data_IF_135902089848
#
_entry.id   IF_135902089848
#
_cell.length_a   1.000
_cell.length_b   1.000
_cell.length_c   1.000
_cell.angle_alpha   90.00
_cell.angle_beta   90.00
_cell.angle_gamma   90.00
#
_symmetry.space_group_name_H-M   'P 1'
#
loop_
_entity.id
_entity.type
_entity.pdbx_description
1 polymer ?
#
# COMPACT_ATOMS: atom_id res chain seq x y z
N UNK A 1 -16.38 -25.11 -8.30
CA UNK A 1 -16.10 -23.95 -8.37
C UNK A 1 -15.16 -23.54 -10.10
N UNK A 2 -16.17 -22.28 -10.72
CA UNK A 2 -15.57 -21.98 -11.90
C UNK A 2 -13.93 -21.56 -11.84
N UNK A 3 -13.02 -21.71 -12.95
CA UNK A 3 -11.61 -21.45 -13.06
C UNK A 3 -11.94 -19.92 -12.66
N UNK A 4 -10.51 -19.39 -12.34
CA UNK A 4 -10.75 -18.01 -11.92
C UNK A 4 -8.99 -17.56 -12.55
N UNK A 5 -9.33 -16.41 -13.72
CA UNK A 5 -8.15 -16.15 -14.22
C UNK A 5 -7.79 -14.36 -13.44
N UNK A 6 -6.67 -14.29 -13.15
CA UNK A 6 -6.34 -13.44 -12.34
C UNK A 6 -5.40 -12.73 -13.02
N UNK A 7 -5.67 -11.56 -13.64
CA UNK A 7 -4.73 -10.76 -14.57
C UNK A 7 -3.71 -9.69 -13.36
N UNK A 8 -2.67 -9.72 -13.57
CA UNK A 8 -1.74 -9.23 -12.49
C UNK A 8 -0.42 -8.26 -13.59
N UNK A 9 -0.37 -6.85 -13.44
CA UNK A 9 0.51 -6.37 -13.69
C UNK A 9 1.76 -6.55 -13.04
N UNK A 10 3.04 -6.90 -14.02
CA UNK A 10 4.10 -6.87 -13.39
C UNK A 10 4.99 -5.73 -14.00
N UNK A 11 5.85 -5.45 -12.59
CA UNK A 11 6.79 -3.77 -12.85
C UNK A 11 8.29 -4.57 -12.88
N UNK A 12 8.84 -4.03 -13.56
CA UNK A 12 10.26 -4.62 -14.50
C UNK A 12 11.30 -4.58 -12.85
N UNK A 13 11.14 -4.13 -12.15
CA UNK A 13 12.19 -3.63 -10.56
C UNK A 13 11.54 -3.18 -9.07
N UNK A 14 9.92 -3.26 -9.31
CA UNK A 14 9.57 -2.38 -7.87
C UNK A 14 8.75 -3.72 -7.64
N UNK A 15 8.67 -4.05 -6.13
CA UNK A 15 7.82 -4.65 -5.46
C UNK A 15 6.58 -3.76 -4.61
N UNK A 16 5.61 -3.39 -5.07
CA UNK A 16 4.66 -2.12 -4.27
C UNK A 16 3.86 -3.37 -3.69
N UNK A 17 3.11 -2.57 -2.68
CA UNK A 17 2.19 -2.94 -2.09
C UNK A 17 1.26 -3.82 -2.96
N UNK A 18 0.57 -3.50 -3.89
CA UNK A 18 -0.38 -4.20 -4.56
C UNK A 18 0.03 -5.13 -5.25
N UNK A 19 1.12 -5.35 -5.66
CA UNK A 19 2.07 -6.45 -6.25
C UNK A 19 2.25 -7.82 -5.24
N UNK A 20 2.74 -7.09 -3.68
CA UNK A 20 3.16 -8.06 -2.70
C UNK A 20 1.60 -8.74 -2.37
N UNK A 21 0.41 -7.71 -2.23
CA UNK A 21 -0.95 -8.07 -1.99
C UNK A 21 -1.60 -9.47 -3.17
N UNK A 22 -1.35 -9.06 -4.06
CA UNK A 22 -1.99 -10.34 -5.62
C UNK A 22 -1.15 -11.50 -5.43
N UNK A 23 0.10 -11.21 -4.96
CA UNK A 23 1.33 -12.82 -4.85
C UNK A 23 1.32 -13.29 -3.58
N UNK A 24 0.94 -12.84 -2.47
CA UNK A 24 0.16 -13.31 -1.40
C UNK A 24 -0.99 -14.14 -1.89
N UNK A 25 -2.30 -13.34 -2.32
CA UNK A 25 -3.03 -13.60 -2.46
C UNK A 25 -3.31 -15.02 -3.48
N UNK A 26 -2.67 -15.10 -4.31
CA UNK A 26 -2.66 -16.22 -5.12
C UNK A 26 -2.03 -16.87 -4.46
N UNK A 27 -1.10 -17.11 -3.30
CA UNK A 27 -0.69 -18.44 -2.85
C UNK A 27 -1.43 -18.95 -2.08
N UNK A 28 -2.59 -18.05 -1.26
CA UNK A 28 -3.24 -18.64 -0.62
C UNK A 28 -4.24 -19.20 -0.71
N UNK A 29 -5.29 -18.23 -2.55
CA UNK A 29 -6.25 -19.32 -2.81
C UNK A 29 -5.99 -20.34 -3.28
N UNK A 30 -4.44 -20.55 -3.46
CA UNK A 30 -4.03 -22.17 -4.27
C UNK A 30 -3.97 -22.79 -3.23
N UNK A 31 -3.83 -22.78 -1.93
CA UNK A 31 -3.55 -23.19 -0.53
C UNK A 31 -4.79 -23.95 -0.54
N UNK A 32 -5.84 -22.77 -0.74
CA UNK A 32 -7.62 -23.28 -0.39
C UNK A 32 -7.86 -23.80 -1.28
N UNK A 33 -7.27 -24.65 -2.67
CA UNK A 33 -7.40 -25.77 -3.75
C UNK A 33 -8.85 -24.59 -4.44
N UNK A 34 -8.46 -23.26 -4.58
CA UNK A 34 -9.27 -22.35 -5.68
C UNK A 34 -8.61 -22.93 -7.07
N UNK A 35 -9.52 -23.12 -8.33
CA UNK A 35 -8.34 -23.07 -9.60
C UNK A 35 -8.61 -21.59 -9.89
N UNK A 36 -7.25 -21.30 -9.48
CA UNK A 36 -6.78 -20.09 -9.87
C UNK A 36 -5.52 -19.90 -10.75
N UNK A 37 -5.93 -19.55 -12.01
CA UNK A 37 -4.77 -19.02 -12.94
C UNK A 37 -4.07 -17.47 -13.48
N UNK A 38 -2.86 -17.32 -12.90
CA UNK A 38 -2.39 -16.54 -13.04
C UNK A 38 -1.79 -16.08 -14.84
N UNK A 39 -2.46 -14.45 -15.25
CA UNK A 39 -2.16 -14.38 -16.21
C UNK A 39 -1.31 -12.70 -15.90
N UNK A 40 0.43 -12.79 -16.15
CA UNK A 40 1.40 -11.77 -15.76
C UNK A 40 1.05 -11.47 -17.23
N UNK A 41 1.16 -9.84 -16.95
CA UNK A 41 1.14 -8.75 -18.13
C UNK A 41 2.35 -7.52 -17.92
N UNK A 42 2.81 -7.49 -18.57
CA UNK A 42 3.93 -5.59 -18.22
C UNK A 42 3.08 -4.67 -17.86
N UNK A 43 3.49 -3.59 -17.22
CA UNK A 43 2.87 -2.68 -16.39
C UNK A 43 2.05 -1.65 -17.27
N UNK A 44 2.61 -1.49 -18.39
CA UNK A 44 2.55 -0.77 -19.61
C UNK A 44 2.17 -1.15 -20.90
N UNK A 45 1.56 -2.41 -20.95
CA UNK A 45 1.01 -3.21 -21.58
C UNK A 45 0.09 -2.58 -22.15
N UNK A 46 -0.02 -2.31 -23.66
CA UNK A 46 -0.87 -1.41 -24.57
C UNK A 46 -2.97 -2.95 -24.60
N UNK A 47 -3.67 -1.44 -25.40
CA UNK A 47 -4.86 -2.47 -24.87
C UNK A 47 -4.95 -3.08 -25.66
N UNK A 48 -4.32 -3.57 -26.98
CA UNK A 48 -4.73 -4.21 -27.84
C UNK A 48 -4.28 -5.72 -27.39
N UNK A 49 -3.06 -5.55 -26.75
CA UNK A 49 -2.19 -7.11 -26.56
C UNK A 49 -3.27 -7.21 -25.29
N UNK A 50 -3.68 -6.32 -24.45
CA UNK A 50 -4.06 -6.73 -22.58
C UNK A 50 -5.62 -7.71 -23.27
N UNK A 51 -6.46 -7.23 -24.23
CA UNK A 51 -7.97 -7.33 -24.47
C UNK A 51 -6.98 -8.61 -25.64
N UNK A 52 -5.96 -9.03 -26.28
CA UNK A 52 -5.62 -10.59 -27.03
C UNK A 52 -5.46 -12.03 -26.03
N UNK A 53 -5.62 -11.20 -25.09
CA UNK A 53 -4.50 -11.84 -23.76
C UNK A 53 -6.21 -12.25 -22.76
N UNK A 54 -6.99 -11.31 -22.63
CA UNK A 54 -8.14 -11.41 -21.98
C UNK A 54 -9.21 -13.07 -23.17
N UNK A 55 -8.85 -12.32 -24.69
CA UNK A 55 -9.67 -13.04 -25.32
C UNK A 55 -9.50 -14.63 -25.39
N UNK A 56 -8.30 -14.98 -24.86
CA UNK A 56 -8.13 -16.49 -25.11
C UNK A 56 -8.96 -17.18 -23.56
N UNK A 57 -9.64 -16.83 -22.92
CA UNK A 57 -9.74 -17.11 -21.35
C UNK A 57 -11.19 -17.27 -22.14
N UNK A 58 -11.34 -18.93 -21.57
CA UNK A 58 -12.39 -19.30 -21.35
C UNK A 58 -13.95 -18.69 -20.96
N UNK A 59 -15.13 -18.55 -21.80
CA UNK A 59 -16.17 -17.22 -21.50
C UNK A 59 -16.95 -17.75 -20.25
N UNK A 60 -16.83 -18.80 -20.16
CA UNK A 60 -17.57 -19.88 -18.61
C UNK A 60 -16.42 -19.56 -17.50
N UNK A 61 -15.35 -18.93 -17.30
CA UNK A 61 -14.40 -18.56 -16.11
C UNK A 61 -14.81 -17.32 -15.75
N UNK A 62 -14.42 -16.92 -14.60
CA UNK A 62 -14.05 -15.55 -13.75
C UNK A 62 -12.89 -14.79 -14.40
N UNK A 63 -13.03 -13.87 -14.57
CA UNK A 63 -11.91 -12.89 -14.56
C UNK A 63 -11.68 -11.93 -13.31
N UNK A 64 -10.28 -12.07 -12.99
CA UNK A 64 -10.27 -10.76 -11.57
C UNK A 64 -9.40 -10.59 -12.14
N UNK A 65 -9.15 -9.07 -12.34
CA UNK A 65 -7.73 -8.18 -12.77
C UNK A 65 -7.67 -6.81 -11.86
N UNK A 66 -6.42 -6.77 -11.69
CA UNK A 66 -6.08 -5.82 -10.69
C UNK A 66 -6.54 -4.58 -11.41
N UNK A 67 -6.88 -3.53 -10.53
CA UNK A 67 -7.23 -2.48 -10.62
C UNK A 67 -6.16 -1.50 -11.43
N UNK A 68 -5.13 -1.51 -11.41
CA UNK A 68 -3.78 -0.74 -12.06
C UNK A 68 -4.40 -1.02 -13.21
N UNK A 69 -4.90 -1.78 -13.69
CA UNK A 69 -5.10 -2.04 -15.92
C UNK A 69 -6.31 -1.65 -15.94
N UNK A 70 -6.98 -1.54 -14.97
CA UNK A 70 -8.38 -1.00 -15.57
C UNK A 70 -8.88 0.27 -16.68
N UNK A 71 -7.79 1.14 -16.60
CA UNK A 71 -8.44 2.10 -17.53
C UNK A 71 -7.53 2.06 -19.23
N UNK A 72 -7.47 0.14 -18.80
CA UNK A 72 -7.12 -0.38 -20.00
C UNK A 72 -7.46 -1.31 -20.72
N UNK A 73 -8.94 -1.60 -19.96
CA UNK A 73 -10.31 -2.51 -20.39
C UNK A 73 -11.48 -1.65 -21.46
N UNK A 74 -11.83 -2.43 -22.46
CA UNK A 74 -12.88 -2.17 -23.24
C UNK A 74 -13.95 -3.38 -22.65
N UNK A 75 -14.94 -2.65 -21.44
CA UNK A 75 -15.27 -3.19 -20.43
C UNK A 75 -16.70 -4.19 -21.70
N UNK A 76 -17.43 -3.58 -22.55
CA UNK A 76 -18.28 -3.99 -23.29
C UNK A 76 -18.42 -5.54 -23.40
N UNK A 77 -17.20 -6.50 -23.46
CA UNK A 77 -16.49 -7.81 -23.53
C UNK A 77 -16.18 -8.62 -22.24
N UNK A 78 -16.38 -8.53 -21.57
CA UNK A 78 -15.68 -9.36 -20.12
C UNK A 78 -17.07 -9.71 -20.00
N UNK A 79 -17.04 -11.00 -19.99
CA UNK A 79 -18.03 -11.63 -18.95
C UNK A 79 -17.27 -12.27 -17.44
N UNK A 80 -18.22 -11.48 -16.66
CA UNK A 80 -17.58 -12.08 -15.36
C UNK A 80 -16.23 -11.79 -15.04
N UNK A 81 -16.44 -9.73 -14.53
CA UNK A 81 -15.23 -9.32 -14.95
C UNK A 81 -15.15 -8.85 -13.49
N UNK A 82 -14.03 -9.15 -12.40
CA UNK A 82 -14.14 -8.79 -10.89
C UNK A 82 -12.66 -8.10 -11.24
N UNK A 83 -13.07 -6.86 -10.19
CA UNK A 83 -11.88 -5.72 -10.16
C UNK A 83 -10.90 -5.51 -8.46
N UNK A 84 -9.83 -6.03 -8.01
CA UNK A 84 -9.27 -6.04 -7.26
C UNK A 84 -8.66 -4.65 -7.12
N UNK A 85 -8.97 -3.73 -6.08
CA UNK A 85 -8.64 -2.70 -6.38
C UNK A 85 -7.95 -2.09 -5.08
N UNK A 86 -6.67 -1.60 -5.04
CA UNK A 86 -5.88 -1.39 -3.86
C UNK A 86 -6.19 0.16 -4.06
N UNK A 87 -6.23 0.99 -4.68
CA UNK A 87 -6.64 2.31 -4.34
C UNK A 87 -7.09 2.61 -6.26
N UNK A 88 -7.90 3.36 -6.47
CA UNK A 88 -7.95 4.42 -7.50
C UNK A 88 -6.32 5.24 -8.09
N UNK A 89 -6.25 4.67 -9.12
CA UNK A 89 -4.80 5.29 -9.78
C UNK A 89 -5.26 6.98 -10.08
N UNK A 90 -6.64 7.62 -10.15
CA UNK A 90 -7.08 8.73 -10.36
C UNK A 90 -6.80 9.77 -9.09
N UNK A 91 -6.31 9.46 -8.11
CA UNK A 91 -6.76 9.61 -6.75
C UNK A 91 -5.08 9.81 -6.58
N UNK A 92 -4.50 9.25 -7.16
CA UNK A 92 -2.85 9.56 -7.11
C UNK A 92 -2.71 11.17 -7.68
N UNK A 93 -2.16 12.17 -6.85
CA UNK A 93 -1.83 13.57 -7.21
C UNK A 93 -0.82 13.59 -8.34
N UNK A 94 -1.72 13.44 -9.86
CA UNK A 94 -0.35 13.84 -11.34
C UNK A 94 -0.98 15.43 -11.41
N UNK A 95 -0.04 16.27 -11.63
CA UNK A 95 0.45 17.88 -11.92
C UNK A 95 -0.90 17.98 -12.93
N UNK A 96 -1.19 17.11 -13.65
CA UNK A 96 -2.61 17.01 -15.16
C UNK A 96 -3.44 16.86 -14.69
N UNK A 97 -4.35 18.22 -14.23
CA UNK A 97 -5.68 18.19 -13.60
C UNK A 97 -6.70 17.09 -14.94
N UNK A 98 -6.72 17.34 -16.21
CA UNK A 98 -7.02 16.83 -17.38
C UNK A 98 -6.69 15.20 -17.39
N UNK A 99 -5.61 14.69 -17.19
CA UNK A 99 -5.16 13.40 -17.52
C UNK A 99 -6.13 13.07 -16.06
N UNK A 100 -6.25 13.19 -15.33
CA UNK A 100 -7.13 12.79 -14.05
C UNK A 100 -8.53 12.78 -14.18
N UNK A 101 -8.92 13.52 -14.75
CA UNK A 101 -10.27 13.68 -15.15
C UNK A 101 -10.30 12.53 -16.12
N UNK A 102 -9.64 11.73 -17.28
CA UNK A 102 -9.77 10.83 -17.95
C UNK A 102 -9.94 9.81 -17.11
N UNK A 103 -8.58 9.59 -16.11
CA UNK A 103 -8.41 8.14 -15.70
C UNK A 103 -9.82 8.02 -15.09
N UNK A 104 -9.89 9.15 -14.17
CA UNK A 104 -11.21 9.04 -12.97
C UNK A 104 -12.63 8.41 -14.03
N UNK A 105 -12.46 9.06 -15.23
CA UNK A 105 -14.01 8.75 -15.56
C UNK A 105 -13.60 7.01 -16.43
N UNK A 106 -12.65 6.63 -16.83
CA UNK A 106 -12.13 5.53 -17.60
C UNK A 106 -12.68 4.28 -16.02
N UNK A 107 -11.75 4.53 -14.94
CA UNK A 107 -11.76 3.67 -13.93
C UNK A 107 -13.48 3.45 -13.67
N UNK A 108 -14.12 4.68 -13.55
CA UNK A 108 -15.73 4.14 -12.89
C UNK A 108 -16.42 3.95 -14.14
N UNK A 109 -16.11 3.99 -15.53
CA UNK A 109 -16.67 3.23 -16.58
C UNK A 109 -16.56 1.77 -16.31
N UNK A 110 -15.28 1.49 -16.20
CA UNK A 110 -14.62 -0.25 -15.90
C UNK A 110 -15.45 -0.70 -14.27
N UNK A 111 -15.21 0.22 -13.29
CA UNK A 111 -15.66 0.07 -12.05
C UNK A 111 -17.51 -0.67 -12.53
N UNK A 112 -17.71 0.31 -12.84
CA UNK A 112 -19.49 0.08 -13.22
C UNK A 112 -19.95 -1.17 -13.87
N UNK A 113 -18.94 -1.45 -14.91
CA UNK A 113 -18.96 -2.64 -15.75
C UNK A 113 -18.58 -4.15 -14.77
N UNK A 114 -17.96 -4.00 -14.05
CA UNK A 114 -17.96 -4.97 -13.33
C UNK A 114 -18.80 -5.55 -12.53
N UNK A 115 -18.61 -7.23 -12.58
CA UNK A 115 -19.85 -7.56 -11.35
C UNK A 115 -19.86 -7.80 -10.09
N UNK A 116 -18.11 -7.31 -9.38
CA UNK A 116 -18.03 -7.28 -8.50
C UNK A 116 -16.79 -6.63 -8.11
N UNK A 117 -16.65 -5.64 -7.17
CA UNK A 117 -15.39 -5.34 -6.82
C UNK A 117 -14.95 -5.90 -5.58
N UNK A 118 -13.13 -6.08 -5.11
CA UNK A 118 -12.44 -6.38 -4.30
C UNK A 118 -11.89 -5.36 -3.73
N UNK A 119 -11.94 -4.86 -2.50
CA UNK A 119 -10.89 -3.41 -1.84
C UNK A 119 -10.10 -3.97 -1.12
N UNK A 120 -9.25 -3.23 -0.19
CA UNK A 120 -8.53 -3.37 0.80
C UNK A 120 -8.69 -2.73 1.91
N UNK A 121 -9.38 -1.80 2.04
CA UNK A 121 -9.93 -1.48 3.32
C UNK A 121 -11.60 -0.87 3.50
N UNK A 122 -11.93 -0.65 4.71
CA UNK A 122 -13.90 -0.40 4.79
C UNK A 122 -13.60 1.33 4.29
N UNK A 123 -12.43 2.03 4.64
CA UNK A 123 -12.26 3.44 3.93
C UNK A 123 -12.24 3.74 2.58
N UNK A 124 -11.65 2.59 1.70
CA UNK A 124 -11.22 2.41 0.54
C UNK A 124 -12.69 2.11 -0.13
N UNK A 125 -13.66 1.07 0.33
CA UNK A 125 -14.61 0.60 0.18
C UNK A 125 -15.81 2.30 -0.08
N UNK A 126 -15.88 3.21 1.03
CA UNK A 126 -16.19 4.28 1.00
C UNK A 126 -16.08 5.39 -0.05
N UNK A 127 -14.96 5.78 -0.67
CA UNK A 127 -14.68 5.98 -1.29
C UNK A 127 -14.77 5.18 -2.68
N UNK A 128 -14.78 4.25 -2.95
CA UNK A 128 -15.42 3.22 -4.28
C UNK A 128 -16.90 3.52 -4.29
N UNK A 129 -17.51 3.52 -3.38
CA UNK A 129 -19.31 3.85 -3.13
C UNK A 129 -19.18 5.59 -3.80
N UNK A 130 -18.54 6.40 -3.51
CA UNK A 130 -18.84 7.44 -3.75
C UNK A 130 -18.53 7.77 -5.58
N UNK A 131 -17.60 7.09 -5.93
CA UNK A 131 -17.34 6.89 -7.19
C UNK A 131 -18.16 6.07 -8.23
N UNK A 132 -19.64 5.67 -7.49
CA UNK A 132 -20.16 4.58 -8.51
C UNK A 132 -21.64 5.35 -8.27
N UNK A 133 -21.97 6.16 -7.20
CA UNK A 133 -23.10 6.60 -6.90
C UNK A 133 -24.20 5.36 -6.68
N UNK A 134 -23.75 4.34 -6.75
CA UNK A 134 -24.87 3.31 -6.71
C UNK A 134 -24.35 1.91 -5.48
N UNK A 135 -25.44 1.16 -5.00
CA UNK A 135 -24.85 -0.08 -4.32
C UNK A 135 -24.25 -0.86 -5.51
N UNK A 136 -22.84 -1.35 -4.78
CA UNK A 136 -22.36 -2.53 -5.92
C UNK A 136 -22.13 -3.55 -4.89
N UNK A 137 -21.55 -4.86 -5.32
CA UNK A 137 -21.10 -6.03 -4.12
C UNK A 137 -19.51 -5.15 -4.04
N UNK A 138 -19.32 -4.74 -3.07
CA UNK A 138 -17.70 -4.71 -2.85
C UNK A 138 -17.16 -5.48 -1.57
N UNK A 139 -16.42 -5.98 -2.11
CA UNK A 139 -15.63 -7.18 -1.07
C UNK A 139 -14.54 -6.25 -0.03
N UNK A 140 -14.57 -6.23 1.39
CA UNK A 140 -13.29 -5.69 1.45
C UNK A 140 -12.78 -7.10 2.40
N UNK A 141 -11.40 -6.96 1.69
CA UNK A 141 -10.54 -8.04 2.11
C UNK A 141 -9.11 -7.41 2.16
N UNK A 142 -8.79 -7.46 3.62
CA UNK A 142 -7.51 -6.53 4.51
C UNK A 142 -6.21 -6.92 4.04
N UNK A 143 -5.20 -6.61 4.10
CA UNK A 143 -3.91 -7.02 3.46
C UNK A 143 -3.85 -7.65 4.70
N UNK A 144 -2.99 -9.28 4.52
CA UNK A 144 -2.42 -9.54 5.39
C UNK A 144 -0.90 -9.56 6.05
N UNK A 145 -0.46 -9.27 7.44
CA UNK A 145 0.96 -9.22 7.64
C UNK A 145 1.69 -10.65 7.99
N UNK A 146 3.00 -10.31 7.52
CA UNK A 146 3.91 -11.75 7.55
C UNK A 146 4.31 -11.90 8.96
N UNK A 147 3.86 -12.92 9.79
CA UNK A 147 4.54 -13.39 10.71
C UNK A 147 5.68 -12.66 11.41
N UNK A 148 6.52 -12.84 10.12
CA UNK A 148 7.96 -12.45 10.36
C UNK A 148 8.39 -11.05 11.25
N UNK A 149 7.34 -10.67 10.46
CA UNK A 149 7.08 -9.00 11.32
C UNK A 149 6.13 -8.72 12.60
N UNK A 150 5.92 -9.67 13.27
CA UNK A 150 4.77 -9.52 14.38
C UNK A 150 5.96 -9.76 15.16
N UNK A 151 5.77 -9.04 16.33
CA UNK A 151 6.11 -9.62 18.02
C UNK A 151 8.19 -9.15 17.59
N UNK A 152 8.92 -8.07 17.24
CA UNK A 152 9.98 -8.03 17.32
C UNK A 152 10.81 -7.47 18.07
N UNK A 153 12.18 -7.87 18.90
CA UNK A 153 12.67 -7.22 19.78
C UNK A 153 13.31 -5.95 18.89
N UNK A 154 12.64 -4.66 19.75
CA UNK A 154 13.24 -3.63 19.33
C UNK A 154 14.45 -2.39 19.89
N UNK A 155 15.42 -2.29 19.33
CA UNK A 155 16.18 -1.60 20.10
C UNK A 155 15.74 -0.45 20.95
N UNK A 156 15.48 -0.26 22.04
CA UNK A 156 15.01 0.90 22.75
C UNK A 156 15.94 2.02 22.71
N UNK A 157 17.24 1.90 22.77
CA UNK A 157 18.40 2.92 22.67
C UNK A 157 18.65 3.17 21.44
N UNK A 158 18.02 2.87 20.60
CA UNK A 158 18.40 3.05 18.88
C UNK A 158 18.10 4.68 18.89
N UNK A 159 18.72 5.83 18.29
CA UNK A 159 18.42 6.80 17.85
C UNK A 159 17.91 6.78 16.16
N UNK A 160 18.00 5.60 15.50
CA UNK A 160 17.40 5.46 14.16
C UNK A 160 15.97 5.86 13.63
N UNK A 161 15.68 6.50 13.11
CA UNK A 161 14.19 6.55 12.73
C UNK A 161 13.98 6.05 11.47
N UNK A 162 12.93 4.59 11.36
CA UNK A 162 12.69 4.27 9.86
C UNK A 162 11.22 4.93 9.26
N UNK A 163 11.64 4.86 8.01
CA UNK A 163 10.53 4.95 7.21
C UNK A 163 10.90 4.24 6.11
N UNK A 164 9.61 3.40 5.69
CA UNK A 164 9.56 2.34 4.69
C UNK A 164 8.34 2.74 3.47
N UNK A 165 8.99 3.20 2.13
CA UNK A 165 7.85 3.42 1.37
C UNK A 165 8.77 3.40 -0.26
N UNK A 166 7.92 3.44 -1.12
CA UNK A 166 8.92 3.82 -2.37
C UNK A 166 8.79 5.37 -2.59
N UNK A 167 10.13 5.76 -2.77
CA UNK A 167 10.56 7.31 -2.87
C UNK A 167 10.05 8.15 -4.07
N UNK A 168 8.87 8.55 -3.15
CA UNK A 168 7.51 9.20 -4.36
C UNK A 168 7.24 10.31 -3.46
N UNK A 169 6.58 11.96 -4.41
CA UNK A 169 6.34 12.99 -3.89
C UNK A 169 5.37 12.67 -2.01
N UNK A 170 3.84 11.57 -2.52
CA UNK A 170 3.03 10.95 -1.56
C UNK A 170 3.60 10.62 -0.56
N UNK A 171 4.74 9.66 -0.59
CA UNK A 171 5.41 9.59 0.67
C UNK A 171 5.70 10.58 1.60
N UNK A 172 5.64 11.88 1.20
CA UNK A 172 6.27 13.06 2.24
C UNK A 172 7.82 13.11 2.91
N UNK A 173 8.21 12.26 1.93
CA UNK A 173 9.99 12.56 2.53
C UNK A 173 10.73 14.06 2.93
N UNK A 174 9.67 14.75 1.71
CA UNK A 174 10.58 16.41 1.66
C UNK A 174 9.94 16.95 3.11
N UNK A 175 8.83 16.63 3.14
CA UNK A 175 8.62 17.24 4.54
C UNK A 175 8.58 16.43 5.78
N UNK A 176 9.69 15.35 6.09
CA UNK A 176 10.05 14.86 7.01
C UNK A 176 11.63 15.16 6.85
N UNK A 177 12.21 15.83 6.17
CA UNK A 177 13.49 16.06 6.19
C UNK A 177 13.07 17.73 6.43
N UNK A 178 12.11 18.48 6.33
CA UNK A 178 12.13 19.89 6.72
C UNK A 178 12.09 19.83 8.40
N UNK A 179 10.85 18.85 8.23
CA UNK A 179 10.97 18.75 10.16
C UNK A 179 11.69 18.19 10.77
N UNK A 180 12.97 17.13 10.11
CA UNK A 180 13.84 16.98 10.90
C UNK A 180 15.23 18.02 11.08
N UNK A 181 14.69 19.21 10.53
CA UNK A 181 15.42 20.15 10.61
C UNK A 181 15.27 21.06 11.96
N UNK A 182 14.46 20.78 12.34
CA UNK A 182 13.98 21.76 13.70
C UNK A 182 14.15 20.61 15.33
N UNK A 183 14.54 19.27 14.85
CA UNK A 183 14.94 18.15 15.77
C UNK A 183 16.22 18.49 16.91
N UNK A 184 16.09 18.58 18.08
CA UNK A 184 17.41 18.82 19.02
C UNK A 184 17.75 17.43 19.39
N UNK A 185 16.87 16.93 19.39
CA UNK A 185 17.90 15.41 19.98
C UNK A 185 18.72 14.79 18.76
N UNK A 186 19.58 13.65 19.12
CA UNK A 186 20.41 13.03 18.00
C UNK A 186 19.58 12.04 17.37
N UNK A 187 20.00 12.06 16.24
CA UNK A 187 18.83 10.93 15.28
C UNK A 187 19.40 10.56 14.14
N UNK A 188 19.39 9.48 13.46
CA UNK A 188 19.95 8.99 12.38
C UNK A 188 18.35 8.78 11.56
N UNK A 189 18.16 8.69 10.17
CA UNK A 189 17.24 8.22 9.34
C UNK A 189 17.35 6.94 8.40
N UNK A 190 16.46 6.09 8.64
CA UNK A 190 16.79 4.90 7.60
C UNK A 190 15.63 5.23 6.38
N UNK A 191 15.53 4.98 5.13
CA UNK A 191 14.53 4.71 4.37
C UNK A 191 14.78 3.97 3.35
N UNK A 192 13.91 2.93 3.74
CA UNK A 192 13.90 1.48 2.61
C UNK A 192 12.65 1.43 1.64
N UNK A 193 13.26 1.85 0.55
CA UNK A 193 12.08 2.04 -0.87
C UNK A 193 12.74 2.10 -2.04
N UNK A 194 12.23 1.80 -3.05
CA UNK A 194 12.60 1.73 -4.29
C UNK A 194 12.52 3.78 -4.55
N UNK A 195 13.83 4.09 -5.09
CA UNK A 195 14.07 5.54 -5.35
C UNK A 195 14.57 5.29 -6.80
N UNK A 196 14.10 4.63 -7.30
CA UNK A 196 13.99 5.04 -9.18
C UNK A 196 12.52 5.06 -9.62
N UNK A 197 11.95 5.34 -8.96
CA UNK A 197 10.49 5.50 -9.13
C UNK A 197 10.00 6.92 -9.24
N UNK A 198 10.73 7.75 -8.90
CA UNK A 198 10.71 8.95 -9.64
C UNK A 198 12.37 9.54 -9.26
N UNK A 199 12.91 9.53 -10.08
CA UNK A 199 14.22 9.64 -9.87
C UNK A 199 14.18 11.45 -9.92
N UNK A 200 13.20 12.20 -10.46
CA UNK A 200 13.76 13.56 -9.98
C UNK A 200 12.98 14.16 -8.53
N UNK A 201 12.33 13.72 -7.90
CA UNK A 201 11.85 13.37 -6.76
C UNK A 201 13.03 13.05 -5.58
N UNK A 202 13.58 11.86 -6.07
CA UNK A 202 14.80 11.67 -5.47
C UNK A 202 15.97 12.31 -5.47
N UNK A 203 16.67 13.22 -6.41
CA UNK A 203 17.27 14.21 -6.58
C UNK A 203 17.10 15.36 -6.04
N UNK A 204 15.48 15.66 -6.22
CA UNK A 204 15.27 16.77 -5.35
C UNK A 204 15.64 16.91 -3.64
N UNK A 205 15.10 15.77 -3.26
CA UNK A 205 15.63 15.15 -1.95
C UNK A 205 17.26 15.64 -1.33
N UNK A 206 17.89 14.77 -2.50
CA UNK A 206 18.65 14.62 -2.52
C UNK A 206 20.15 15.96 -2.12
N UNK A 207 19.37 17.00 -2.60
CA UNK A 207 20.17 18.37 -3.24
C UNK A 207 19.49 19.33 -1.31
N UNK A 208 17.92 18.72 -0.95
CA UNK A 208 17.38 19.50 0.60
C UNK A 208 18.43 18.72 1.45
N UNK A 209 18.79 17.81 1.64
CA UNK A 209 19.78 16.74 2.32
C UNK A 209 20.63 17.30 2.37
N UNK A 210 21.61 17.63 1.35
CA UNK A 210 22.60 18.56 0.76
C UNK A 210 22.98 19.66 1.45
N UNK A 211 21.55 20.57 1.26
CA UNK A 211 21.08 21.97 1.53
C UNK A 211 21.47 22.36 3.47
N UNK A 212 21.10 21.02 3.50
CA UNK A 212 20.77 21.04 5.53
C UNK A 212 21.78 20.69 6.04
N UNK A 213 22.86 19.81 5.79
CA UNK A 213 24.05 19.55 6.07
C UNK A 213 23.41 18.06 7.42
N UNK A 214 22.86 17.38 6.43
CA UNK A 214 22.14 15.66 6.71
C UNK A 214 22.60 15.11 6.24
N UNK A 215 23.55 14.96 5.05
CA UNK A 215 23.90 13.73 4.23
C UNK A 215 24.37 12.35 4.92
N UNK A 216 24.95 12.69 6.15
CA UNK A 216 25.88 11.85 7.48
C UNK A 216 24.46 11.19 7.91
N UNK A 217 23.35 11.79 7.86
CA UNK A 217 22.36 11.15 9.19
C UNK A 217 20.74 10.46 8.31
N UNK A 218 21.29 10.77 6.98
CA UNK A 218 20.11 10.10 6.00
C UNK A 218 20.49 9.05 5.29
N UNK A 219 20.23 8.02 5.44
CA UNK A 219 20.58 6.48 4.57
C UNK A 219 19.43 5.91 4.17
N UNK A 220 19.60 6.09 2.41
CA UNK A 220 18.70 5.32 1.60
C UNK A 220 18.89 3.88 1.04
N UNK A 221 17.99 3.16 1.63
CA UNK A 221 18.92 1.79 1.56
C UNK A 221 17.89 1.29 0.08
N UNK A 222 17.49 2.05 -0.69
CA UNK A 222 16.91 1.19 -1.87
C UNK A 222 15.77 0.22 -1.47
N UNK A 223 15.29 -0.88 -2.59
CA UNK A 223 14.11 -2.12 -2.01
C UNK A 223 14.69 -2.85 -1.54
N UNK A 224 14.39 -3.41 -0.83
CA UNK A 224 14.55 -4.86 0.43
C UNK A 224 14.11 -5.83 0.70
N UNK A 225 14.15 -7.14 1.03
CA UNK A 225 13.85 -7.78 0.91
C UNK A 225 13.10 -7.67 2.47
N UNK A 226 11.87 -8.76 2.67
CA UNK A 226 10.90 -8.58 4.12
C UNK A 226 11.94 -9.06 5.26
N UNK A 227 12.67 -10.00 4.98
CA UNK A 227 13.73 -10.39 6.06
C UNK A 227 14.63 -9.23 6.57
N UNK A 228 15.63 -8.57 5.55
CA UNK A 228 15.94 -7.34 5.47
C UNK A 228 15.37 -6.24 5.74
N UNK A 229 14.31 -5.76 5.98
CA UNK A 229 13.52 -4.86 6.71
C UNK A 229 12.86 -5.00 8.01
N UNK A 230 12.53 -6.24 8.21
CA UNK A 230 12.84 -6.81 9.80
C UNK A 230 14.15 -6.40 10.74
N UNK A 231 15.38 -6.88 9.90
CA UNK A 231 16.27 -6.08 10.30
C UNK A 231 16.65 -4.50 10.95
N UNK A 232 15.90 -3.83 10.02
CA UNK A 232 15.74 -2.19 10.37
C UNK A 232 15.10 -2.06 11.21
N UNK A 233 13.90 -2.65 11.33
CA UNK A 233 12.53 -2.48 11.84
C UNK A 233 13.42 -2.44 13.37
N UNK A 234 13.82 -3.48 13.72
CA UNK A 234 14.92 -4.22 15.27
C UNK A 234 15.93 -2.74 15.76
N UNK A 235 16.77 -2.37 14.27
CA UNK A 235 17.41 -1.47 14.94
C UNK A 235 17.00 -0.12 15.01
N UNK A 236 15.54 0.20 14.85
CA UNK A 236 15.23 1.35 15.03
C UNK A 236 14.38 1.91 16.17
N UNK A 237 14.49 2.90 16.70
CA UNK A 237 13.49 3.53 17.58
C UNK A 237 12.30 3.19 17.73
N UNK A 238 11.49 3.82 16.29
CA UNK A 238 10.11 4.47 16.00
C UNK A 238 10.38 3.82 14.17
N UNK A 239 9.20 4.23 14.01
CA UNK A 239 8.57 4.08 12.68
C UNK A 239 7.69 5.95 12.08
N UNK A 240 8.42 6.50 11.26
CA UNK A 240 7.90 7.86 10.54
C UNK A 240 7.22 7.20 9.10
N UNK A 241 6.28 7.55 8.97
CA UNK A 241 5.74 7.83 7.40
C UNK A 241 4.39 9.11 6.89
N UNK A 242 4.61 9.89 6.27
CA UNK A 242 4.33 11.28 6.58
C UNK A 242 3.50 11.04 5.23
N UNK A 243 2.50 9.76 4.95
CA UNK A 243 2.19 9.92 3.57
C UNK A 243 0.88 10.84 2.87
N UNK A 244 0.76 11.27 1.98
CA UNK A 244 -0.42 12.24 1.60
C UNK A 244 -2.05 11.12 1.29
N UNK A 245 -1.54 9.99 1.11
CA UNK A 245 -2.90 9.15 0.73
C UNK A 245 -1.97 7.12 0.54
N UNK A 246 -3.14 6.79 1.32
CA UNK A 246 -3.25 5.45 0.85
C UNK A 246 -4.60 4.75 1.10
N UNK A 247 -3.72 3.22 0.69
CA UNK A 247 -5.12 2.24 0.39
C UNK A 247 -5.66 1.35 1.85
N UNK A 248 -4.36 1.18 2.30
CA UNK A 248 -4.15 0.18 3.18
C UNK A 248 -3.23 0.77 4.58
N UNK A 249 -1.63 1.02 3.49
CA UNK A 249 -0.38 1.51 4.69
C UNK A 249 -0.20 0.19 4.94
N UNK A 250 0.50 -0.79 4.06
CA UNK A 250 1.01 -1.99 4.68
C UNK A 250 2.17 -1.62 5.31
N UNK A 251 3.61 -1.17 5.21
CA UNK A 251 4.58 -0.64 5.78
C UNK A 251 4.51 -0.40 7.32
N UNK A 252 3.38 0.57 7.41
CA UNK A 252 2.81 0.99 8.99
C UNK A 252 2.32 -0.33 9.58
N UNK A 253 1.54 -0.96 9.07
CA UNK A 253 0.96 -1.61 9.78
C UNK A 253 1.97 -2.83 9.73
N UNK A 254 2.77 -3.35 9.47
CA UNK A 254 3.74 -3.92 9.29
C UNK A 254 5.02 -4.05 10.48
N UNK A 255 5.40 -2.55 10.71
CA UNK A 255 5.85 -1.84 11.55
C UNK A 255 4.83 -1.67 13.11
N UNK A 256 4.17 -1.74 12.70
CA UNK A 256 2.84 -1.56 14.39
C UNK A 256 3.02 -3.06 14.59
N UNK A 257 2.65 -4.09 13.83
CA UNK A 257 2.71 -5.82 14.37
C UNK A 257 4.66 -6.47 14.67
N UNK A 258 5.28 -5.50 14.54
CA UNK A 258 6.59 -5.59 14.96
C UNK A 258 6.86 -5.19 16.29
N UNK A 259 5.80 -4.04 16.51
CA UNK A 259 5.77 -3.64 18.09
C UNK A 259 6.35 -1.92 18.20
N UNK A 260 6.87 -1.18 16.72
CA UNK A 260 7.82 0.10 16.57
C UNK A 260 6.52 1.14 17.31
N UNK A 261 6.64 1.88 17.81
CA UNK A 261 6.35 3.12 17.89
C UNK A 261 5.75 3.60 16.27
N UNK A 262 4.43 4.46 16.23
CA UNK A 262 4.21 5.06 14.64
C UNK A 262 4.15 6.67 15.14
N UNK A 263 4.60 7.37 13.63
CA UNK A 263 4.21 8.87 13.43
C UNK A 263 3.63 8.62 12.34
N UNK A 264 2.51 9.00 12.15
CA UNK A 264 1.78 9.15 10.66
C UNK A 264 0.68 10.04 10.37
N UNK A 265 0.65 10.47 8.99
CA UNK A 265 -0.76 11.82 9.11
C UNK A 265 -1.86 10.96 9.34
N UNK A 266 -2.92 11.92 9.90
CA UNK A 266 -4.10 11.79 10.29
C UNK A 266 -4.93 11.34 8.85
N UNK A 267 -4.92 10.11 8.60
CA UNK A 267 -5.87 9.60 7.34
C UNK A 267 -7.13 8.63 7.84
N UNK A 268 -7.80 8.52 7.35
CA UNK A 268 -9.17 7.87 7.81
C UNK A 268 -8.79 6.29 7.68
N UNK A 269 -8.12 5.88 6.83
CA UNK A 269 -7.64 4.83 6.32
C UNK A 269 -6.79 4.18 7.30
N UNK A 270 -5.88 4.85 8.17
CA UNK A 270 -4.77 4.53 8.90
C UNK A 270 -5.33 4.93 10.17
N UNK A 271 -6.06 5.62 11.00
CA UNK A 271 -6.91 5.03 11.37
C UNK A 271 -7.66 3.69 12.14
N UNK A 272 -8.25 3.50 10.66
CA UNK A 272 -9.16 2.35 10.63
C UNK A 272 -8.35 1.50 10.81
N UNK A 273 -7.14 1.14 10.10
CA UNK A 273 -5.50 -0.50 10.14
C UNK A 273 -5.45 -0.04 11.38
N UNK A 274 -4.97 1.02 11.94
CA UNK A 274 -4.05 0.83 13.46
C UNK A 274 -4.96 0.77 14.57
N UNK A 275 -6.50 1.17 14.10
CA UNK A 275 -6.99 1.03 15.63
C UNK A 275 -6.64 1.40 16.86
N UNK A 276 -6.63 0.82 17.82
CA UNK A 276 -6.46 1.51 19.28
C UNK A 276 -5.12 1.35 19.48
N UNK A 277 -4.20 0.67 18.36
CA UNK A 277 -2.59 0.68 18.49
C UNK A 277 -2.26 2.59 18.67
N UNK A 278 -1.10 2.32 19.68
CA UNK A 278 -0.58 3.69 20.23
C UNK A 278 0.36 4.71 18.89
N UNK A 279 -0.32 5.96 18.42
CA UNK A 279 0.03 6.24 17.08
C UNK A 279 0.02 7.89 17.59
N UNK A 280 0.84 8.62 17.17
CA UNK A 280 1.32 9.72 16.61
C UNK A 280 0.17 10.22 15.32
N UNK A 281 -0.57 10.77 15.51
CA UNK A 281 -1.27 10.78 14.07
C UNK A 281 -0.66 12.80 14.13
N UNK A 282 -0.08 13.40 12.64
CA UNK A 282 0.01 14.74 12.91
C UNK A 282 -0.36 15.22 11.60
N UNK A 283 -0.75 16.52 11.20
CA UNK A 283 -0.59 17.15 10.18
C UNK A 283 0.36 17.20 9.08
N UNK A 284 0.20 16.95 7.87
CA UNK A 284 1.51 17.29 7.30
C UNK A 284 1.66 19.30 7.03
N UNK A 285 0.62 20.06 7.55
CA UNK A 285 1.25 21.52 7.50
C UNK A 285 1.20 21.91 8.39
N UNK A 286 1.84 20.91 9.75
CA UNK A 286 2.39 21.15 11.07
C UNK A 286 3.98 20.98 10.76
N UNK A 287 4.96 21.49 10.84
CA UNK A 287 5.80 20.85 11.18
C UNK A 287 6.20 20.73 12.26
N UNK A 288 6.15 21.78 12.59
CA UNK A 288 6.39 22.34 14.45
C UNK A 288 6.15 21.29 15.10
N UNK A 289 4.85 20.60 15.01
CA UNK A 289 4.11 19.39 16.31
C UNK A 289 4.50 17.94 15.05
N UNK A 290 5.36 18.20 14.02
CA UNK A 290 5.63 16.93 13.61
C UNK A 290 7.26 16.77 14.42
N UNK A 291 7.77 17.57 14.61
CA UNK A 291 9.51 17.84 15.00
C UNK A 291 9.45 17.38 16.48
N UNK A 292 8.47 18.45 17.32
CA UNK A 292 7.91 18.10 18.92
C UNK A 292 7.33 16.64 18.85
N UNK A 293 6.66 16.03 18.05
CA UNK A 293 6.28 14.30 17.98
C UNK A 293 7.88 13.40 18.11
N UNK A 294 8.60 14.37 17.34
CA UNK A 294 10.05 13.51 17.09
C UNK A 294 11.00 13.49 18.00
N UNK A 295 11.05 14.49 18.52
CA UNK A 295 12.10 14.64 19.70
C UNK A 295 11.43 14.53 20.77
N UNK A 296 9.94 13.99 20.90
CA UNK A 296 9.41 13.45 22.04
C UNK A 296 9.53 11.28 22.32
N UNK A 297 9.64 11.40 20.75
CA UNK A 297 10.45 9.97 21.09
C UNK A 297 11.39 9.14 21.26
N UNK A 298 12.21 10.25 20.65
CA UNK A 298 13.78 10.35 20.78
C UNK A 298 14.29 10.07 22.19
N UNK A 299 13.74 11.59 22.69
CA UNK A 299 14.29 11.87 24.32
C UNK A 299 13.51 10.57 25.11
N UNK A 300 12.45 9.15 25.35
CA UNK A 300 12.16 8.55 25.66
C UNK A 300 13.15 7.24 25.66
N UNK A 301 13.30 6.44 27.31
CA UNK A 301 13.90 5.15 27.06
C UNK A 301 13.09 4.44 27.31
N UNK A 302 11.54 4.69 26.76
CA UNK A 302 10.32 3.51 26.73
C UNK A 302 9.76 3.28 25.69
N UNK A 303 9.66 1.79 25.57
CA UNK A 303 8.80 1.42 23.79
C UNK A 303 7.28 1.25 24.82
N UNK A 304 6.17 2.06 24.60
CA UNK A 304 4.91 2.07 24.77
C UNK A 304 4.24 1.07 23.33
N UNK A 305 5.03 0.49 23.01
CA UNK A 305 4.40 -0.26 21.76
C UNK A 305 3.88 -1.51 22.36
N UNK A 306 2.44 -1.64 22.77
CA UNK A 306 1.71 -2.57 22.73
C UNK A 306 1.62 -3.33 21.95
N UNK A 307 2.24 -4.85 21.64
CA UNK A 307 1.87 -5.92 20.98
C UNK A 307 0.36 -5.96 20.71
N UNK A 308 -0.07 -5.88 19.36
CA UNK A 308 -1.78 -5.99 19.22
C UNK A 308 -1.68 -7.22 18.58
N UNK A 309 -2.33 -8.59 18.79
CA UNK A 309 -2.98 -9.45 18.01
C UNK A 309 -4.13 -9.32 16.97
N UNK A 310 -3.94 -7.91 16.01
CA UNK A 310 -5.03 -7.38 15.03
C UNK A 310 -4.97 -7.40 13.94
N UNK A 311 -3.61 -7.82 13.31
CA UNK A 311 -3.59 -8.21 12.20
C UNK A 311 -4.03 -8.95 11.38
N UNK A 312 -4.68 -9.09 10.42
CA UNK A 312 -5.18 -10.18 9.30
C UNK A 312 -3.76 -10.92 9.11
N UNK A 313 -4.37 -11.91 8.48
CA UNK A 313 -3.14 -13.17 8.30
C UNK A 313 -3.33 -13.16 6.87
N UNK A 314 -2.59 -13.67 5.54
CA UNK A 314 -3.24 -13.87 4.32
C UNK A 314 -3.92 -14.80 3.83
N UNK A 315 -4.08 -15.86 5.13
CA UNK A 315 -5.40 -16.81 4.88
C UNK A 315 -6.52 -16.21 5.01
N UNK A 316 -6.68 -15.62 6.15
CA UNK A 316 -7.88 -15.00 6.37
C UNK A 316 -8.14 -13.75 5.34
N UNK A 317 -7.62 -13.23 4.40
CA UNK A 317 -7.61 -12.02 3.56
C UNK A 317 -8.44 -13.16 1.97
N UNK A 318 -7.96 -14.50 2.04
CA UNK A 318 -7.89 -15.25 0.93
C UNK A 318 -9.52 -16.29 1.13
N UNK A 319 -9.90 -16.49 2.63
CA UNK A 319 -10.73 -17.06 3.19
C UNK A 319 -11.84 -15.96 2.92
N UNK A 320 -11.52 -14.67 3.28
CA UNK A 320 -12.64 -13.55 2.92
C UNK A 320 -13.26 -13.92 1.46
N UNK A 321 -12.36 -13.61 0.48
CA UNK A 321 -12.82 -13.47 -0.99
C UNK A 321 -13.27 -15.04 -1.15
N UNK A 322 -12.92 -15.89 -0.97
CA UNK A 322 -13.28 -17.29 -1.13
C UNK A 322 -14.90 -17.35 -0.66
N UNK A 323 -15.42 -16.81 0.70
CA UNK A 323 -16.57 -16.56 1.29
C UNK A 323 -17.50 -15.76 0.11
N UNK A 324 -16.87 -15.13 -0.27
CA UNK A 324 -17.46 -13.65 -1.05
C UNK A 324 -18.26 -14.61 -2.64
N UNK A 325 -16.98 -15.12 -3.29
CA UNK A 325 -17.20 -15.90 -4.25
C UNK A 325 -18.44 -17.11 -4.55
N UNK A 326 -18.09 -17.93 -3.17
CA UNK A 326 -18.90 -19.08 -3.33
C UNK A 326 -20.32 -18.61 -3.19
N UNK A 327 -20.41 -17.61 -1.96
CA UNK A 327 -22.19 -16.60 -2.03
C UNK A 327 -22.75 -16.59 -2.97
N UNK A 328 -22.12 -16.30 -4.21
CA UNK A 328 -22.81 -16.03 -5.91
C UNK A 328 -22.69 -17.14 -6.27
N UNK A 329 -22.04 -18.16 -5.91
CA UNK A 329 -22.33 -19.45 -7.24
C UNK A 329 -23.59 -20.10 -6.78
N UNK A 330 -24.36 -20.01 -5.61
CA UNK A 330 -25.01 -20.69 -5.12
C UNK A 330 -26.83 -19.47 -5.66
N UNK A 331 -26.73 -18.40 -5.89
CA UNK A 331 -27.90 -18.28 -5.91
C UNK A 331 -27.81 -17.95 -7.58
#
# INVERSE_FOLDING_TARGET
MKEVYFIIPEFDKSITGGTLYDNNLVLELKKLRIPIKEVRVRYNINVILLHKKINKIPKSSTILIDGYLVNKLRTRVINRLNILIHHPCSMEISNNQMSNINLYLSERKAFNAAESLITVSKTMKRVLQKYLGKYKNICVAYPGIDKKFCKQEIDRYSKNILSVGNVIPRKGYHILIEALKKVTEDWTLTIVGNHEMDKTYYDNLKRLIIKNEMQDRIEFKGSMKPNEIVAEIKKSKFFILLTKYEGFGMSIAECAAAGLEIITTDLPVLREVLGNYPVDFVDLRDPDNISNKINEKLSRNSVNGKNKDIFYTWSDTAKKIKRFYEKRIFY
#
